data_IF_927362139732
#
_entry.id   IF_927362139732
#
_cell.length_a   1.000
_cell.length_b   1.000
_cell.length_c   1.000
_cell.angle_alpha   90.00
_cell.angle_beta   90.00
_cell.angle_gamma   90.00
#
_symmetry.space_group_name_H-M   'P 1'
#
loop_
_entity.id
_entity.type
_entity.pdbx_description
1 polymer ?
#
# COMPACT_ATOMS: atom_id res chain seq x y z
N UNK A 1 -27.04 27.10 7.85
CA UNK A 1 -26.15 26.43 8.47
C UNK A 1 -24.65 26.33 8.01
N UNK A 2 -23.98 26.90 8.76
CA UNK A 2 -23.10 26.95 8.38
C UNK A 2 -22.44 25.48 8.52
N UNK A 3 -22.07 24.82 7.59
CA UNK A 3 -21.19 23.24 7.73
C UNK A 3 -19.84 23.28 8.78
N UNK A 4 -19.84 22.71 9.43
CA UNK A 4 -18.33 22.90 9.58
C UNK A 4 -17.56 22.60 9.38
N UNK A 5 -16.35 22.68 8.63
CA UNK A 5 -15.25 22.19 8.12
C UNK A 5 -14.61 21.37 9.29
N UNK A 6 -14.36 20.22 8.88
CA UNK A 6 -13.98 19.06 9.54
C UNK A 6 -12.68 19.21 8.74
N UNK A 7 -11.21 19.51 9.60
CA UNK A 7 -10.02 19.48 9.11
C UNK A 7 -9.73 19.87 8.44
N UNK A 8 -8.53 19.97 7.52
CA UNK A 8 -7.96 20.06 6.24
C UNK A 8 -7.33 18.94 5.31
N UNK A 9 -7.22 17.82 6.62
CA UNK A 9 -6.51 16.62 6.25
C UNK A 9 -7.71 15.64 6.11
N UNK A 10 -7.55 14.25 5.82
CA UNK A 10 -8.04 12.74 6.00
C UNK A 10 -7.94 12.52 7.27
N UNK A 11 -6.83 12.69 8.05
CA UNK A 11 -6.75 12.43 9.52
C UNK A 11 -7.57 12.76 10.45
N UNK A 12 -7.73 14.32 10.14
CA UNK A 12 -9.11 14.77 11.05
C UNK A 12 -10.18 14.54 10.64
N UNK A 13 -10.54 14.45 9.68
CA UNK A 13 -11.97 14.06 9.33
C UNK A 13 -12.16 12.92 9.78
N UNK A 14 -11.50 11.71 9.67
CA UNK A 14 -11.30 10.47 9.98
C UNK A 14 -11.49 10.05 11.77
N UNK A 15 -10.64 10.94 12.36
CA UNK A 15 -10.74 11.36 13.74
C UNK A 15 -11.89 11.84 14.27
N UNK A 16 -12.53 12.61 13.64
CA UNK A 16 -13.87 13.44 14.21
C UNK A 16 -14.81 12.44 13.65
N UNK A 17 -14.86 11.37 13.10
CA UNK A 17 -15.92 10.44 12.37
C UNK A 17 -16.00 9.46 13.77
N UNK A 18 -14.46 8.90 13.98
CA UNK A 18 -14.21 7.50 15.29
C UNK A 18 -14.59 8.42 16.59
N UNK A 19 -14.28 9.28 16.30
CA UNK A 19 -15.09 10.10 17.92
C UNK A 19 -16.39 10.19 18.34
N UNK A 20 -17.53 9.86 17.22
CA UNK A 20 -18.27 9.25 17.69
C UNK A 20 -18.84 7.98 17.68
N UNK A 21 -17.70 7.04 17.97
CA UNK A 21 -17.67 5.63 18.14
C UNK A 21 -18.91 4.76 17.14
N UNK A 22 -18.64 5.00 15.51
CA UNK A 22 -19.56 4.21 14.86
C UNK A 22 -19.53 2.91 14.98
N UNK A 23 -20.40 1.77 14.70
CA UNK A 23 -20.26 0.25 14.46
C UNK A 23 -19.58 0.53 13.44
N UNK A 24 -19.93 0.95 12.34
CA UNK A 24 -19.20 1.01 10.77
C UNK A 24 -19.01 2.51 10.48
N UNK A 25 -18.59 2.64 9.11
CA UNK A 25 -18.47 3.13 8.49
C UNK A 25 -18.55 3.62 7.11
N UNK A 26 -18.97 4.14 6.20
CA UNK A 26 -19.05 4.13 4.72
C UNK A 26 -18.12 5.01 3.98
N UNK A 27 -17.28 4.67 3.14
CA UNK A 27 -16.11 5.80 2.19
C UNK A 27 -17.10 5.75 1.04
N UNK A 28 -17.64 6.30 0.45
CA UNK A 28 -18.49 6.82 -1.48
C UNK A 28 -17.66 7.44 -1.99
N UNK A 29 -17.18 6.75 -3.28
CA UNK A 29 -16.66 7.50 -4.11
C UNK A 29 -15.56 8.14 -3.66
N UNK A 30 -14.06 7.87 -3.14
CA UNK A 30 -13.27 8.31 -2.51
C UNK A 30 -12.25 8.60 -4.20
N UNK A 31 -11.33 9.61 -4.35
CA UNK A 31 -10.47 9.56 -5.34
C UNK A 31 -9.46 8.52 -4.75
N UNK A 32 -8.41 8.33 -5.93
CA UNK A 32 -7.58 7.49 -5.59
C UNK A 32 -6.55 8.49 -4.32
N UNK A 33 -6.32 8.99 -4.21
CA UNK A 33 -5.44 10.19 -3.23
C UNK A 33 -6.41 10.21 -1.79
N UNK A 34 -7.48 10.05 -1.84
CA UNK A 34 -8.23 9.90 -0.68
C UNK A 34 -8.14 9.18 -0.05
N UNK A 35 -9.16 7.62 -1.10
CA UNK A 35 -7.92 6.70 -0.38
C UNK A 35 -7.20 5.63 0.23
N UNK A 36 -5.85 6.62 -0.94
CA UNK A 36 -4.60 6.18 -0.13
C UNK A 36 -4.38 6.81 1.28
N UNK A 37 -4.51 8.23 1.57
CA UNK A 37 -4.77 9.05 3.08
C UNK A 37 -5.27 8.16 3.94
N UNK A 38 -7.26 7.83 3.26
CA UNK A 38 -7.77 6.86 4.08
C UNK A 38 -6.89 6.30 4.77
N UNK A 39 -6.50 5.09 3.57
CA UNK A 39 -5.79 3.76 3.84
C UNK A 39 -4.73 4.02 4.90
N UNK A 40 -3.74 5.11 4.21
CA UNK A 40 -2.58 5.19 5.80
C UNK A 40 -2.85 5.54 6.97
N UNK A 41 -3.62 6.50 7.29
CA UNK A 41 -4.78 6.78 7.92
C UNK A 41 -5.68 5.85 9.40
N UNK A 42 -6.31 4.66 8.45
CA UNK A 42 -6.44 3.74 8.81
C UNK A 42 -5.33 2.64 9.68
N UNK A 43 -4.16 2.25 8.81
CA UNK A 43 -2.96 1.61 9.84
C UNK A 43 -2.44 2.35 10.44
N UNK A 44 -2.28 3.91 10.77
CA UNK A 44 -1.83 4.48 11.43
C UNK A 44 -2.27 4.63 12.96
N UNK A 45 -3.46 4.36 12.96
CA UNK A 45 -4.76 3.60 14.34
C UNK A 45 -4.49 3.32 15.41
N UNK A 46 -3.85 3.38 16.62
CA UNK A 46 -3.81 2.70 17.34
C UNK A 46 -4.85 2.14 18.40
N UNK A 47 -5.68 1.37 18.27
CA UNK A 47 -6.55 0.26 18.70
C UNK A 47 -7.63 -0.26 17.55
N UNK A 48 -8.69 -0.52 18.04
CA UNK A 48 -9.85 -1.26 17.28
C UNK A 48 -10.58 0.00 16.62
N UNK A 49 -9.68 -0.09 15.21
CA UNK A 49 -10.77 0.72 14.01
C UNK A 49 -12.19 -0.02 13.59
N UNK A 50 -13.34 0.76 13.43
CA UNK A 50 -14.58 0.08 13.20
C UNK A 50 -14.84 -0.05 11.98
N UNK A 51 -15.46 -1.14 11.32
CA UNK A 51 -14.95 -1.54 9.87
C UNK A 51 -15.56 -0.64 8.93
N UNK A 52 -14.57 -0.04 7.87
CA UNK A 52 -14.65 0.73 7.07
C UNK A 52 -15.22 -0.22 5.41
N UNK A 53 -16.34 0.23 5.24
CA UNK A 53 -16.96 0.22 4.10
C UNK A 53 -16.71 0.95 2.94
N UNK A 54 -16.05 0.28 2.08
CA UNK A 54 -15.83 1.62 0.65
C UNK A 54 -16.42 0.92 -0.59
N UNK A 55 -17.35 1.95 -1.09
CA UNK A 55 -18.00 2.14 -2.87
C UNK A 55 -17.02 2.47 -3.29
N UNK A 56 -16.25 2.23 -4.44
CA UNK A 56 -15.55 2.91 -5.21
C UNK A 56 -15.74 3.12 -7.20
N UNK A 57 -15.26 3.65 -7.65
CA UNK A 57 -14.85 3.31 -9.05
C UNK A 57 -14.11 2.13 -8.82
N UNK A 58 -14.27 1.19 -10.02
CA UNK A 58 -14.03 -0.02 -10.53
C UNK A 58 -12.40 0.43 -10.69
N UNK A 59 -12.14 1.40 -11.91
CA UNK A 59 -11.02 2.03 -12.28
C UNK A 59 -10.05 2.59 -11.12
N UNK A 60 -10.59 2.99 -10.66
CA UNK A 60 -9.90 3.78 -9.39
C UNK A 60 -9.57 2.73 -8.61
N UNK A 61 -10.01 1.80 -7.93
CA UNK A 61 -9.18 0.80 -7.07
C UNK A 61 -8.51 0.05 -7.98
N UNK A 62 -8.37 -0.31 -9.26
CA UNK A 62 -7.22 -0.37 -10.02
C UNK A 62 -6.33 -0.10 -9.87
N UNK A 63 -6.81 0.99 -10.33
CA UNK A 63 -5.36 2.31 -10.40
C UNK A 63 -4.19 2.11 -8.88
N UNK A 64 -5.00 2.44 -8.06
CA UNK A 64 -4.66 2.83 -6.89
C UNK A 64 -3.83 1.22 -6.34
N UNK A 65 -4.52 0.33 -6.44
CA UNK A 65 -4.26 -1.15 -6.22
C UNK A 65 -2.68 -1.19 -6.81
N UNK A 66 -2.54 -0.89 -8.05
CA UNK A 66 -1.24 -0.56 -8.53
C UNK A 66 -0.01 -1.11 -8.13
N UNK A 67 -0.59 0.58 -7.07
CA UNK A 67 0.93 0.58 -6.14
C UNK A 67 1.03 -0.14 -5.12
N UNK A 68 2.42 -1.22 -4.63
CA UNK A 68 2.54 -2.18 -4.08
C UNK A 68 2.32 -1.60 -2.28
N UNK A 69 2.40 -0.55 -1.79
CA UNK A 69 2.66 -0.23 -0.42
C UNK A 69 1.52 -0.09 0.03
N UNK A 70 0.10 0.58 -0.82
CA UNK A 70 -1.10 0.93 -0.69
C UNK A 70 -1.82 -0.22 -0.81
N UNK A 71 -1.40 -1.09 -1.47
CA UNK A 71 -2.35 -2.17 -1.99
C UNK A 71 -1.83 -3.79 -0.64
N UNK A 72 -0.68 -3.51 -0.28
CA UNK A 72 -0.03 -4.33 0.63
C UNK A 72 -0.96 -3.77 1.86
N UNK A 73 -0.93 -2.66 2.51
CA UNK A 73 -1.60 -1.88 3.77
C UNK A 73 -3.26 -2.43 3.22
N UNK A 74 -3.76 -2.04 2.36
CA UNK A 74 -4.95 -2.51 2.05
C UNK A 74 -5.34 -3.85 2.61
N UNK A 75 -4.49 -4.42 1.90
CA UNK A 75 -4.58 -6.27 2.30
C UNK A 75 -4.58 -6.45 3.45
N UNK A 76 -3.99 -5.91 4.16
CA UNK A 76 -3.66 -6.07 5.84
C UNK A 76 -4.87 -5.82 6.64
N UNK A 77 -5.51 -4.59 5.85
CA UNK A 77 -7.00 -4.21 6.56
C UNK A 77 -7.86 -5.08 6.34
N UNK A 78 -8.17 -5.65 4.82
CA UNK A 78 -8.77 -6.56 4.19
C UNK A 78 -8.94 -8.26 5.30
N UNK A 79 -7.16 -8.40 5.71
CA UNK A 79 -7.69 -9.40 6.47
C UNK A 79 -7.92 -9.81 7.51
N UNK A 80 -7.94 -8.38 8.58
CA UNK A 80 -8.18 -7.98 10.07
C UNK A 80 -9.59 -7.99 9.70
N UNK A 81 -10.25 -8.08 8.60
CA UNK A 81 -11.72 -7.59 8.64
C UNK A 81 -12.20 -6.17 8.52
N UNK A 82 -11.45 -5.18 9.09
CA UNK A 82 -11.92 -3.46 8.95
C UNK A 82 -11.91 -2.90 8.13
N UNK A 83 -11.23 -3.42 6.89
CA UNK A 83 -11.99 -3.01 5.21
C UNK A 83 -12.76 -4.06 4.65
N UNK A 84 -13.56 -3.42 3.89
CA UNK A 84 -14.12 -4.31 2.49
C UNK A 84 -14.38 -3.39 1.56
N UNK A 85 -14.37 -3.77 0.28
CA UNK A 85 -14.14 -3.16 -0.95
C UNK A 85 -15.38 -3.37 -1.71
N UNK A 86 -15.63 -2.28 -2.52
CA UNK A 86 -16.86 -2.80 -3.15
C UNK A 86 -17.09 -2.26 -4.46
N UNK A 87 -17.29 -2.20 -5.39
CA UNK A 87 -17.59 -1.56 -6.83
C UNK A 87 -18.79 -0.63 -6.94
N UNK A 88 -18.69 0.44 -7.17
CA UNK A 88 -19.77 1.44 -7.20
C UNK A 88 -20.23 1.02 -8.53
N UNK A 89 -21.46 0.75 -8.79
CA UNK A 89 -22.59 1.09 -10.11
C UNK A 89 -23.55 2.03 -10.23
N UNK A 90 -23.51 2.52 -11.11
CA UNK A 90 -23.75 4.12 -11.16
C UNK A 90 -23.61 5.47 -12.01
N UNK A 91 -24.16 6.48 -11.81
CA UNK A 91 -23.98 7.85 -12.00
C UNK A 91 -23.33 8.51 -10.84
N UNK A 92 -22.12 9.46 -10.89
CA UNK A 92 -21.38 9.96 -9.74
C UNK A 92 -22.16 10.33 -8.72
N UNK A 93 -21.17 9.29 -7.71
CA UNK A 93 -21.92 9.75 -6.40
C UNK A 93 -20.84 10.95 -6.08
N UNK A 94 -21.49 11.64 -4.63
CA UNK A 94 -20.22 12.79 -4.56
C UNK A 94 -19.38 11.96 -3.66
N UNK A 95 -17.90 12.11 -3.35
CA UNK A 95 -17.14 11.73 -2.56
C UNK A 95 -17.43 12.31 -0.92
N UNK A 96 -18.18 11.15 -0.15
CA UNK A 96 -18.77 11.09 1.17
C UNK A 96 -17.86 10.21 2.02
N UNK A 97 -17.86 10.54 3.50
CA UNK A 97 -18.09 9.64 4.24
C UNK A 97 -19.61 9.51 5.35
N UNK A 98 -20.03 8.40 5.24
CA UNK A 98 -21.02 8.20 6.17
C UNK A 98 -20.98 7.15 7.58
N UNK A 99 -21.48 7.82 8.12
CA UNK A 99 -21.80 7.04 9.83
C UNK A 99 -23.09 7.36 9.99
N UNK A 100 -23.62 6.39 11.12
CA UNK A 100 -24.80 6.79 11.75
C UNK A 100 -25.43 8.06 12.21
N UNK A 101 -24.05 9.00 12.84
CA UNK A 101 -23.95 10.06 13.45
C UNK A 101 -23.68 11.77 12.43
N UNK A 102 -23.13 11.15 11.30
CA UNK A 102 -22.71 12.33 10.56
C UNK A 102 -22.46 11.58 9.21
N UNK A 103 -22.56 12.87 8.26
CA UNK A 103 -22.07 12.44 6.64
C UNK A 103 -21.36 13.57 6.33
N UNK A 104 -20.18 13.31 5.64
CA UNK A 104 -19.03 14.20 5.64
C UNK A 104 -18.61 14.21 3.93
N UNK A 105 -18.89 15.52 3.24
CA UNK A 105 -18.12 15.40 1.92
C UNK A 105 -16.73 15.52 1.83
N UNK A 106 -16.44 15.42 0.88
CA UNK A 106 -14.70 15.28 0.84
C UNK A 106 -14.40 16.58 0.16
N UNK A 107 -13.86 17.44 0.33
CA UNK A 107 -13.56 18.41 -0.64
C UNK A 107 -11.80 18.74 -1.03
N UNK A 108 -11.41 18.42 -2.33
CA UNK A 108 -10.00 18.24 -2.32
C UNK A 108 -9.67 19.40 -2.93
N UNK A 109 -8.37 19.65 -2.64
CA UNK A 109 -7.55 20.86 -3.47
C UNK A 109 -6.28 20.88 -3.66
N UNK A 110 -5.67 20.98 -4.58
CA UNK A 110 -4.10 20.71 -4.72
C UNK A 110 -4.14 19.31 -3.72
N UNK A 111 -3.28 19.36 -2.89
CA UNK A 111 -2.67 18.59 -1.60
C UNK A 111 -3.49 18.06 -0.53
N UNK A 112 -4.74 18.96 -0.56
CA UNK A 112 -5.47 19.15 0.70
C UNK A 112 -6.77 18.31 0.66
N UNK A 113 -7.05 17.45 1.49
CA UNK A 113 -8.38 17.01 1.21
C UNK A 113 -8.63 17.77 2.57
N UNK A 114 -10.17 17.95 2.79
CA UNK A 114 -10.65 18.77 3.68
C UNK A 114 -11.76 18.24 3.81
N UNK A 115 -12.67 18.06 5.02
CA UNK A 115 -14.36 18.03 5.03
C UNK A 115 -15.32 18.73 5.37
N UNK A 116 -16.37 18.46 4.86
CA UNK A 116 -17.58 19.43 4.67
C UNK A 116 -19.04 18.88 5.07
N UNK A 117 -18.92 19.01 6.78
CA UNK A 117 -19.37 18.01 7.46
C UNK A 117 -21.50 18.28 7.79
N UNK A 118 -21.97 17.64 8.18
CA UNK A 118 -23.78 17.51 9.01
C UNK A 118 -23.85 16.28 9.46
N UNK A 119 -24.58 16.93 10.80
CA UNK A 119 -25.21 16.09 11.92
C UNK A 119 -26.64 16.29 11.71
N UNK A 120 -27.12 16.36 10.62
CA UNK A 120 -28.67 16.96 10.61
C UNK A 120 -29.30 15.54 10.70
N UNK A 121 -29.97 15.15 11.47
CA UNK A 121 -30.25 14.11 11.43
C UNK A 121 -31.35 13.29 10.62
N UNK A 122 -32.54 13.83 9.61
CA UNK A 122 -32.85 13.42 8.49
C UNK A 122 -32.24 13.49 7.50
N UNK A 123 -31.29 13.91 7.34
CA UNK A 123 -30.48 13.91 5.97
C UNK A 123 -29.38 12.95 6.32
N UNK A 124 -28.83 12.50 7.17
CA UNK A 124 -27.99 11.64 7.64
C UNK A 124 -28.40 10.55 7.78
N UNK A 125 -29.79 10.00 8.15
CA UNK A 125 -30.44 8.77 8.01
C UNK A 125 -30.90 8.21 6.61
N UNK A 126 -31.33 9.54 6.04
CA UNK A 126 -31.85 8.96 4.40
C UNK A 126 -30.15 8.96 3.52
N UNK A 127 -29.71 9.31 4.17
CA UNK A 127 -27.72 8.97 3.14
C UNK A 127 -27.23 7.60 3.90
N UNK A 128 -27.46 7.49 4.76
CA UNK A 128 -27.02 6.10 5.19
C UNK A 128 -27.65 4.80 4.79
N UNK A 129 -29.41 5.00 4.93
CA UNK A 129 -29.71 4.10 3.99
C UNK A 129 -30.27 4.16 2.84
N UNK A 130 -29.65 4.82 2.26
CA UNK A 130 -29.14 5.34 0.54
C UNK A 130 -27.50 4.44 0.36
N UNK A 131 -26.47 4.92 1.08
CA UNK A 131 -25.41 4.34 0.82
C UNK A 131 -25.17 2.68 0.97
N UNK A 132 -26.09 2.28 2.68
CA UNK A 132 -26.04 0.86 2.67
C UNK A 132 -27.12 0.30 1.51
N UNK A 133 -28.23 0.45 0.83
CA UNK A 133 -28.65 -0.44 -0.20
C UNK A 133 -27.70 -0.62 -1.12
N UNK A 134 -27.07 0.98 -1.40
CA UNK A 134 -26.10 0.37 -2.84
C UNK A 134 -25.08 -0.15 -2.32
N UNK A 135 -24.08 -0.62 -1.32
CA UNK A 135 -23.38 -1.36 -0.84
C UNK A 135 -23.80 -2.82 -0.55
N UNK A 136 -24.86 -3.01 -0.25
CA UNK A 136 -25.97 -4.67 -0.27
C UNK A 136 -25.70 -5.25 -1.45
N UNK A 137 -25.99 -4.20 -2.76
CA UNK A 137 -26.14 -4.73 -4.20
C UNK A 137 -25.21 -4.54 -4.80
N UNK A 138 -23.62 -3.93 -4.40
CA UNK A 138 -22.74 -4.11 -4.78
C UNK A 138 -21.50 -5.43 -5.14
N UNK A 139 -20.91 -5.22 -6.30
CA UNK A 139 -19.61 -6.77 -6.43
C UNK A 139 -18.92 -6.32 -5.36
N UNK A 140 -18.33 -7.36 -4.58
CA UNK A 140 -17.00 -7.14 -4.05
C UNK A 140 -15.68 -7.12 -4.65
N UNK A 141 -14.51 -6.08 -4.63
CA UNK A 141 -13.42 -5.87 -5.33
C UNK A 141 -12.50 -6.82 -4.38
N UNK A 142 -11.52 -7.80 -5.24
CA UNK A 142 -9.97 -8.11 -5.10
C UNK A 142 -9.36 -7.85 -5.04
N UNK A 143 -8.44 -7.83 -3.70
CA UNK A 143 -6.92 -7.25 -3.68
C UNK A 143 -6.39 -8.43 -3.86
N UNK A 144 -5.05 -8.38 -5.24
CA UNK A 144 -4.36 -9.59 -5.31
C UNK A 144 -2.78 -9.56 -4.96
N UNK A 145 -2.39 -8.45 -4.22
CA UNK A 145 -1.86 -7.87 -3.55
C UNK A 145 -1.25 -8.52 -2.04
N UNK A 146 -0.21 -9.42 -1.60
CA UNK A 146 -0.48 -10.18 -0.53
C UNK A 146 -0.77 -9.02 0.55
N UNK A 147 -1.29 -9.11 1.76
CA UNK A 147 -0.88 -8.53 3.23
C UNK A 147 0.47 -7.90 3.41
N UNK A 148 0.93 -6.86 4.40
CA UNK A 148 2.32 -5.95 3.88
C UNK A 148 3.35 -6.82 5.53
N UNK A 149 2.07 -7.07 6.38
CA UNK A 149 2.57 -8.08 7.58
C UNK A 149 2.99 -9.25 7.50
N UNK A 150 2.26 -10.17 6.00
CA UNK A 150 2.26 -11.37 5.87
C UNK A 150 3.74 -11.79 5.04
N UNK A 151 3.96 -10.61 4.46
CA UNK A 151 4.78 -10.10 3.17
C UNK A 151 6.87 -9.71 3.92
N UNK A 152 6.03 -9.97 5.59
CA UNK A 152 7.77 -9.06 6.59
C UNK A 152 7.67 -10.19 7.27
N UNK A 153 6.65 -10.60 7.83
CA UNK A 153 6.58 -11.90 8.63
C UNK A 153 7.51 -13.04 7.08
N UNK A 154 7.16 -13.55 6.55
CA UNK A 154 7.40 -14.85 5.60
C UNK A 154 9.06 -14.41 5.23
N UNK A 155 8.96 -13.32 4.91
CA UNK A 155 10.48 -12.49 4.95
C UNK A 155 11.67 -12.76 5.96
N UNK A 156 11.53 -12.79 7.17
CA UNK A 156 11.94 -12.91 8.80
C UNK A 156 11.96 -14.65 8.50
N UNK A 157 10.80 -15.29 8.16
CA UNK A 157 11.03 -16.87 8.23
C UNK A 157 11.90 -17.17 7.14
N UNK A 158 12.06 -17.01 6.33
CA UNK A 158 12.94 -17.25 4.87
C UNK A 158 14.32 -16.98 4.80
N UNK A 159 14.71 -15.47 5.04
CA UNK A 159 15.57 -14.80 4.73
C UNK A 159 16.62 -14.72 5.96
N UNK A 160 15.70 -13.82 6.88
CA UNK A 160 16.19 -13.48 8.36
C UNK A 160 15.60 -12.36 8.50
N UNK A 161 15.91 -12.20 9.79
CA UNK A 161 16.01 -10.71 10.16
C UNK A 161 16.24 -9.27 10.09
N UNK A 162 17.78 -9.48 9.24
CA UNK A 162 18.35 -8.30 8.45
C UNK A 162 17.86 -7.39 7.57
N UNK A 163 17.60 -8.94 6.77
CA UNK A 163 16.75 -8.43 5.44
C UNK A 163 14.83 -8.18 5.68
N UNK A 164 14.01 -8.39 6.85
CA UNK A 164 13.29 -7.63 7.20
C UNK A 164 13.33 -6.31 7.23
N UNK A 165 14.38 -6.42 8.25
CA UNK A 165 14.53 -4.50 8.81
C UNK A 165 14.95 -4.04 7.67
N UNK A 166 15.87 -4.64 6.68
CA UNK A 166 16.26 -3.86 5.46
C UNK A 166 15.03 -3.31 4.62
N UNK A 167 14.42 -4.81 4.56
CA UNK A 167 12.95 -3.94 3.84
C UNK A 167 12.42 -3.22 4.29
N UNK A 168 11.51 -3.06 5.36
CA UNK A 168 10.91 -2.19 5.99
C UNK A 168 11.44 -0.57 5.89
N UNK A 169 13.06 -0.60 6.23
CA UNK A 169 13.66 0.66 6.02
C UNK A 169 13.98 0.89 4.26
N UNK A 170 14.05 0.52 3.67
CA UNK A 170 13.64 0.63 2.63
C UNK A 170 12.54 1.36 1.55
N UNK A 171 11.19 0.63 2.32
CA UNK A 171 10.02 1.01 1.76
C UNK A 171 9.25 2.11 2.65
N UNK A 172 9.98 2.85 3.94
CA UNK A 172 9.81 3.91 4.63
C UNK A 172 10.58 5.01 4.28
N UNK A 173 11.26 4.68 3.26
CA UNK A 173 11.90 5.95 2.05
C UNK A 173 11.42 5.82 1.28
N UNK A 174 10.35 5.11 0.07
CA UNK A 174 9.60 4.66 -0.80
C UNK A 174 8.56 6.20 0.01
N UNK A 175 8.02 5.72 0.75
CA UNK A 175 6.77 6.54 1.47
C UNK A 175 7.04 7.03 1.67
N UNK A 176 7.95 7.78 2.06
CA UNK A 176 8.28 9.61 2.36
C UNK A 176 8.88 10.64 0.87
N UNK A 177 9.19 9.95 0.23
CA UNK A 177 9.57 10.40 -1.39
C UNK A 177 8.36 10.65 -1.74
N UNK A 178 7.00 10.01 -1.70
CA UNK A 178 5.99 10.27 -2.45
C UNK A 178 5.78 9.87 -3.61
N UNK A 179 4.70 9.43 -4.27
CA UNK A 179 4.43 8.99 -5.39
C UNK A 179 4.78 9.66 -7.00
N UNK A 180 5.72 9.84 -6.68
CA UNK A 180 6.59 10.44 -7.60
C UNK A 180 6.86 9.05 -8.97
N UNK A 181 6.44 9.01 -10.37
CA UNK A 181 6.22 7.63 -10.62
C UNK A 181 8.13 7.22 -11.01
N UNK A 182 8.58 6.51 -9.99
CA UNK A 182 9.90 6.28 -9.87
C UNK A 182 9.70 4.68 -9.94
N UNK A 183 10.99 4.07 -10.85
CA UNK A 183 10.71 2.49 -11.60
C UNK A 183 11.66 1.47 -10.25
N UNK A 184 11.30 1.76 -8.80
CA UNK A 184 11.65 1.16 -7.52
C UNK A 184 10.08 0.71 -7.36
N UNK A 185 10.01 -0.56 -7.88
CA UNK A 185 8.84 -1.67 -7.10
C UNK A 185 9.38 -2.73 -5.94
N UNK A 186 8.37 -3.05 -5.66
CA UNK A 186 8.74 -4.47 -4.67
C UNK A 186 9.53 -5.34 -5.22
N UNK A 187 9.50 -5.66 -5.88
CA UNK A 187 10.88 -7.06 -6.77
C UNK A 187 11.96 -6.13 -6.48
N UNK A 188 12.19 -4.34 -6.78
CA UNK A 188 13.73 -3.90 -6.82
C UNK A 188 13.96 -3.79 -5.70
N UNK A 189 13.38 -3.79 -4.40
CA UNK A 189 13.10 -3.91 -2.84
C UNK A 189 14.02 -5.14 -2.64
N UNK A 190 12.89 -6.13 -2.96
CA UNK A 190 13.32 -7.44 -2.47
C UNK A 190 14.63 -8.03 -2.87
N UNK A 191 14.86 -7.33 -4.49
CA UNK A 191 16.53 -7.62 -5.13
C UNK A 191 17.38 -7.14 -4.38
N UNK A 192 17.05 -5.47 -3.71
CA UNK A 192 18.41 -4.90 -2.87
C UNK A 192 18.43 -5.02 -1.84
N UNK A 193 17.43 -5.76 -1.51
CA UNK A 193 17.55 -6.06 0.04
C UNK A 193 18.32 -7.45 -0.03
N UNK A 194 18.01 -8.39 -0.92
CA UNK A 194 18.70 -9.55 -0.76
C UNK A 194 20.37 -9.06 -1.11
N UNK A 195 20.66 -8.60 -2.04
CA UNK A 195 21.68 -7.89 -2.20
C UNK A 195 23.09 -7.26 -1.39
N UNK A 196 21.73 -6.93 -0.41
CA UNK A 196 22.37 -5.90 0.54
C UNK A 196 23.09 -7.06 2.20
N UNK A 197 22.11 -8.02 1.74
CA UNK A 197 22.37 -9.29 2.57
C UNK A 197 22.84 -10.53 2.33
N UNK A 198 23.68 -10.37 0.95
CA UNK A 198 24.52 -10.97 0.14
C UNK A 198 23.46 -12.58 0.04
N UNK A 199 22.50 -12.40 -0.17
CA UNK A 199 21.33 -13.92 -0.29
C UNK A 199 21.12 -14.24 -1.85
N UNK A 200 21.08 -15.42 -1.98
CA UNK A 200 21.06 -16.47 -3.30
C UNK A 200 19.96 -15.83 -3.83
N UNK A 201 19.82 -15.09 -5.13
CA UNK A 201 18.82 -15.04 -6.31
C UNK A 201 17.98 -15.72 -6.20
N UNK A 202 17.77 -17.48 -5.99
CA UNK A 202 17.07 -17.99 -5.82
C UNK A 202 16.18 -18.22 -4.57
N UNK A 203 16.89 -18.07 -3.37
CA UNK A 203 15.99 -17.80 -2.35
C UNK A 203 15.00 -16.62 -2.05
N UNK A 204 15.46 -15.85 -2.70
CA UNK A 204 14.85 -14.45 -2.92
C UNK A 204 13.42 -14.89 -3.84
N UNK A 205 13.96 -15.14 -4.87
CA UNK A 205 12.85 -15.09 -6.29
C UNK A 205 12.18 -16.13 -5.64
N UNK A 206 12.37 -17.15 -4.90
CA UNK A 206 11.08 -18.35 -4.57
C UNK A 206 10.59 -18.16 -3.87
N UNK A 207 10.77 -17.31 -2.15
CA UNK A 207 10.30 -16.52 -1.66
C UNK A 207 8.83 -15.55 -2.20
N UNK A 208 9.50 -14.87 -2.80
CA UNK A 208 9.01 -13.53 -3.54
C UNK A 208 7.67 -14.71 -4.21
N UNK A 209 7.86 -15.65 -4.85
CA UNK A 209 6.99 -16.01 -5.69
C UNK A 209 5.92 -16.89 -5.00
N UNK A 210 6.47 -17.72 -3.81
CA UNK A 210 5.75 -18.55 -2.99
C UNK A 210 4.50 -17.31 -1.99
N UNK A 211 4.83 -16.31 -1.70
CA UNK A 211 4.13 -15.37 -1.04
C UNK A 211 3.26 -14.28 -1.84
N UNK A 212 3.30 -14.26 -3.48
CA UNK A 212 2.54 -13.84 -4.60
C UNK A 212 3.26 -12.33 -5.21
N UNK A 213 4.53 -12.14 -4.56
CA UNK A 213 4.72 -10.85 -5.32
C UNK A 213 5.57 -10.80 -6.44
N UNK A 214 5.78 -11.36 -6.93
CA UNK A 214 6.55 -11.60 -8.71
C UNK A 214 6.77 -13.29 -8.81
N UNK A 215 6.39 -13.62 -10.16
CA UNK A 215 7.36 -14.76 -10.78
C UNK A 215 8.32 -14.74 -10.70
N UNK A 216 9.32 -15.51 -10.63
CA UNK A 216 10.86 -15.96 -11.15
C UNK A 216 11.41 -15.41 -11.99
N UNK A 217 10.54 -15.60 -13.28
CA UNK A 217 10.73 -14.71 -14.58
C UNK A 217 10.70 -13.19 -14.47
N UNK A 218 10.17 -12.60 -13.41
CA UNK A 218 9.83 -10.97 -13.33
C UNK A 218 11.11 -10.84 -12.46
N UNK A 219 11.66 -11.92 -11.32
CA UNK A 219 12.69 -11.56 -10.49
C UNK A 219 14.24 -11.47 -11.18
N UNK A 220 14.17 -12.49 -12.17
CA UNK A 220 15.30 -12.73 -13.37
C UNK A 220 15.42 -11.27 -14.19
N UNK A 221 14.43 -10.58 -14.52
CA UNK A 221 14.27 -9.92 -15.57
C UNK A 221 14.68 -8.31 -14.66
N UNK A 222 14.35 -8.86 -13.43
CA UNK A 222 14.35 -7.44 -12.69
C UNK A 222 16.17 -7.13 -12.41
N UNK A 223 16.23 -8.51 -12.13
CA UNK A 223 17.76 -8.81 -11.69
C UNK A 223 18.57 -8.18 -12.95
N UNK A 224 18.39 -8.81 -13.91
CA UNK A 224 19.18 -8.04 -15.18
C UNK A 224 19.36 -6.77 -15.59
N UNK A 225 18.08 -6.15 -15.68
CA UNK A 225 17.86 -4.42 -15.35
C UNK A 225 18.88 -3.65 -14.42
N UNK A 226 18.87 -4.29 -12.95
CA UNK A 226 19.43 -4.17 -12.03
C UNK A 226 21.30 -4.22 -11.93
N UNK A 227 21.67 -5.37 -12.51
CA UNK A 227 22.95 -5.60 -12.70
C UNK A 227 23.44 -4.43 -14.16
N UNK A 228 22.81 -4.37 -15.79
CA UNK A 228 23.03 -3.26 -16.52
C UNK A 228 22.93 -2.22 -15.91
N UNK A 229 22.37 -1.89 -15.24
CA UNK A 229 22.95 0.08 -14.42
C UNK A 229 23.54 -0.35 -13.35
N UNK A 230 24.27 -1.23 -12.58
CA UNK A 230 25.23 -1.85 -12.24
C UNK A 230 25.14 -1.18 -10.41
N UNK A 231 23.43 -1.52 -10.33
CA UNK A 231 23.05 -1.49 -8.98
C UNK A 231 23.22 -2.49 -8.20
N UNK A 232 23.42 -3.66 -8.78
CA UNK A 232 23.46 -5.50 -8.59
C UNK A 232 24.42 -5.89 -9.22
N UNK A 233 25.39 -6.57 -8.70
CA UNK A 233 26.38 -7.81 -8.97
C UNK A 233 25.89 -8.99 -8.73
N UNK A 234 26.40 -10.16 -9.46
CA UNK A 234 26.40 -11.90 -8.77
C UNK A 234 27.67 -12.35 -8.71
N UNK A 235 27.76 -12.92 -7.53
CA UNK A 235 29.00 -14.12 -7.11
C UNK A 235 28.16 -15.73 -7.76
N UNK A 236 29.08 -16.34 -8.15
CA UNK A 236 28.91 -17.30 -8.39
C UNK A 236 29.36 -18.77 -7.43
N UNK A 237 27.80 -19.06 -6.73
CA UNK A 237 28.50 -20.15 -5.05
C UNK A 237 28.35 -21.69 -6.09
N UNK A 238 28.98 -22.51 -5.75
CA UNK A 238 29.08 -24.01 -6.27
C UNK A 238 28.06 -24.34 -5.57
N UNK A 239 27.40 -25.54 -5.82
CA UNK A 239 26.65 -26.84 -5.66
C UNK A 239 26.98 -27.96 -5.86
N UNK A 240 26.61 -28.62 -5.14
CA UNK A 240 26.95 -30.54 -5.65
C UNK A 240 26.54 -31.07 -6.71
N UNK A 241 25.39 -30.14 -7.18
CA UNK A 241 24.62 -31.38 -8.71
C UNK A 241 23.72 -29.80 -9.39
N UNK A 242 24.41 -29.76 -10.33
CA UNK A 242 23.52 -28.86 -11.01
C UNK A 242 24.41 -27.29 -12.04
N UNK A 243 23.71 -26.16 -11.95
CA UNK A 243 24.31 -24.72 -12.18
C UNK A 243 25.12 -24.02 -10.84
N UNK A 244 26.03 -23.57 -10.96
CA UNK A 244 25.74 -22.81 -9.65
C UNK A 244 24.85 -22.03 -8.71
N UNK A 245 24.63 -21.64 -8.28
CA UNK A 245 23.40 -20.79 -7.50
C UNK A 245 24.33 -19.00 -7.50
N UNK A 246 23.07 -17.98 -7.91
CA UNK A 246 23.98 -16.62 -8.21
C UNK A 246 23.74 -16.25 -6.92
N UNK A 247 24.63 -15.99 -5.67
CA UNK A 247 24.59 -14.78 -4.83
C UNK A 247 24.82 -13.46 -5.34
N UNK A 248 23.52 -12.32 -4.85
CA UNK A 248 23.41 -11.05 -5.00
C UNK A 248 24.27 -10.14 -4.12
N UNK A 249 24.92 -9.15 -4.60
CA UNK A 249 25.79 -8.21 -3.92
C UNK A 249 25.16 -6.47 -4.70
N UNK A 250 25.33 -5.98 -3.90
CA UNK A 250 25.33 -4.25 -4.05
C UNK A 250 26.66 -4.06 -4.94
N UNK A 251 26.27 -3.32 -5.74
CA UNK A 251 27.14 -2.43 -6.77
C UNK A 251 27.05 -1.43 -7.01
N UNK A 252 28.13 -0.73 -7.98
CA UNK A 252 27.87 0.83 -8.24
C UNK A 252 28.25 1.57 -6.83
N UNK A 253 29.33 1.22 -6.26
CA UNK A 253 29.88 1.62 -5.03
C UNK A 253 29.10 1.76 -3.99
N UNK A 254 27.99 1.19 -3.64
CA UNK A 254 26.97 0.84 -2.47
C UNK A 254 27.98 -0.21 -1.82
N UNK A 255 27.96 -0.19 -1.03
CA UNK A 255 28.50 -0.98 0.32
C UNK A 255 27.29 -1.85 1.06
N UNK A 256 27.40 -3.39 1.80
CA UNK A 256 26.28 -4.10 2.57
C UNK A 256 25.92 -3.13 4.14
N UNK A 257 27.40 -2.58 4.33
CA UNK A 257 26.70 -1.65 5.84
C UNK A 257 26.68 -0.10 5.09
N UNK A 258 26.22 0.20 4.44
CA UNK A 258 25.66 1.83 3.64
C UNK A 258 24.21 1.39 4.10
N UNK A 259 23.77 2.70 4.73
CA UNK A 259 22.31 2.58 5.30
C UNK A 259 21.03 2.26 3.97
N UNK A 260 20.17 1.40 4.71
CA UNK A 260 19.08 1.23 3.34
C UNK A 260 18.36 2.40 2.87
N UNK A 261 18.64 3.74 3.07
CA UNK A 261 17.92 4.70 2.29
C UNK A 261 18.65 5.20 1.27
N UNK A 262 20.32 5.28 1.67
CA UNK A 262 21.46 5.37 0.51
C UNK A 262 20.85 4.58 -0.39
N UNK A 263 20.90 3.07 -0.44
CA UNK A 263 20.77 2.15 -1.40
C UNK A 263 19.65 2.46 -1.67
N UNK A 264 18.70 2.96 -1.45
CA UNK A 264 16.94 3.39 -1.85
C UNK A 264 17.07 4.64 -3.17
N UNK A 265 17.85 5.32 -2.69
CA UNK A 265 18.08 6.51 -3.00
C UNK A 265 18.71 6.37 -4.11
N UNK A 266 20.38 5.77 -4.05
CA UNK A 266 20.45 5.49 -5.46
C UNK A 266 20.21 4.84 -6.44
N UNK A 267 19.49 4.04 -6.01
CA UNK A 267 18.76 3.45 -6.82
C UNK A 267 17.69 4.16 -7.60
N UNK A 268 16.41 5.06 -6.94
CA UNK A 268 15.82 6.13 -7.51
C UNK A 268 16.52 6.93 -8.49
N UNK A 269 17.49 7.75 -8.12
CA UNK A 269 18.18 8.59 -9.40
C UNK A 269 18.59 7.58 -10.22
N UNK A 270 19.61 6.55 -10.34
CA UNK A 270 19.93 6.08 -11.39
C UNK A 270 18.62 4.89 -12.24
N UNK A 271 17.31 5.09 -11.81
CA UNK A 271 16.82 3.87 -12.77
C UNK A 271 15.56 5.66 -13.50
N UNK A 272 15.55 6.83 -12.64
CA UNK A 272 14.97 7.81 -13.14
C UNK A 272 15.61 8.42 -14.42
N UNK A 273 17.12 7.85 -14.50
CA UNK A 273 17.90 8.56 -15.34
C UNK A 273 18.00 8.39 -16.72
#
# INVERSE_FOLDING_TARGET
MTAPLLGTAVTEILDAVLDDGPDHFFVVNPSARAFEQLTDAAVAIEGDLPPMRVLADEDVLKDVMADFLVASRAADLLADGTLSLRTLSGDAHCSIIVSEERTVALVEVDELVGGLSTNDAEFVDVTADAVESDWESADSFSVRTPPISEVSETLESAIGDDARADFHAMLDVLDTEGDDEHEVDEVVVSLLVAAKNGVLLYDISKWGEDVGIASKATFSRTKTKLEDVGLVDTEKVPIDVGRPRLRLRLAGGLDPDDDPATVVQSAIDVLSA
#
